data_IF_143937719508
#
_entry.id   IF_143937719508
#
_cell.length_a   1.000
_cell.length_b   1.000
_cell.length_c   1.000
_cell.angle_alpha   90.00
_cell.angle_beta   90.00
_cell.angle_gamma   90.00
#
_symmetry.space_group_name_H-M   'P 1'
#
loop_
_entity.id
_entity.type
_entity.pdbx_description
1 polymer ?
#
# COMPACT_ATOMS: atom_id res chain seq x y z
N UNK A 1 56.27 23.37 -45.51
CA UNK A 1 55.73 21.78 -44.88
C UNK A 1 56.54 21.61 -43.51
N UNK A 2 55.51 22.15 -42.72
CA UNK A 2 55.71 22.49 -41.27
C UNK A 2 55.47 20.96 -40.14
N UNK A 3 56.83 21.01 -39.63
CA UNK A 3 56.77 19.77 -38.49
C UNK A 3 57.77 20.45 -37.53
N UNK A 4 57.46 21.06 -36.14
CA UNK A 4 58.30 20.88 -35.19
C UNK A 4 58.11 19.72 -34.59
N UNK A 5 59.00 19.24 -34.16
CA UNK A 5 59.38 17.97 -33.20
C UNK A 5 59.10 18.20 -31.73
N UNK A 6 58.61 17.08 -30.99
CA UNK A 6 57.94 17.15 -29.72
C UNK A 6 59.20 17.57 -28.87
N UNK A 7 58.65 18.66 -27.77
CA UNK A 7 59.39 18.53 -26.87
C UNK A 7 59.45 17.43 -25.71
N UNK A 8 61.04 17.57 -24.75
CA UNK A 8 60.87 15.95 -23.73
C UNK A 8 60.03 16.73 -22.37
N UNK A 9 59.25 15.83 -22.42
CA UNK A 9 58.42 16.07 -20.91
C UNK A 9 59.45 15.91 -19.77
N UNK A 10 59.59 16.37 -19.40
CA UNK A 10 60.41 16.40 -17.88
C UNK A 10 58.96 15.85 -16.77
N UNK A 11 58.73 15.12 -16.10
CA UNK A 11 58.41 14.15 -15.46
C UNK A 11 58.55 14.78 -13.73
N UNK A 12 57.63 15.71 -12.94
CA UNK A 12 57.79 16.16 -11.83
C UNK A 12 57.57 15.71 -10.57
N UNK A 13 58.44 15.21 -9.30
CA UNK A 13 57.99 14.27 -8.24
C UNK A 13 57.34 14.41 -7.40
N UNK A 14 57.25 13.11 -7.06
CA UNK A 14 56.04 12.84 -6.65
C UNK A 14 55.39 13.28 -5.37
N UNK A 15 54.24 14.65 -5.27
CA UNK A 15 53.91 15.20 -3.78
C UNK A 15 53.37 14.16 -2.90
N UNK A 16 53.88 13.96 -1.50
CA UNK A 16 53.32 13.12 -0.57
C UNK A 16 51.98 13.65 0.25
N UNK A 17 51.06 12.82 0.08
CA UNK A 17 49.95 12.82 0.55
C UNK A 17 49.51 13.29 1.68
N UNK A 18 48.35 13.91 1.84
CA UNK A 18 48.04 14.17 3.40
C UNK A 18 47.32 12.97 4.16
N UNK A 19 47.93 12.72 5.13
CA UNK A 19 46.95 11.78 6.35
C UNK A 19 46.53 12.20 7.06
N UNK A 20 44.94 11.24 6.15
CA UNK A 20 43.53 11.57 6.54
C UNK A 20 43.59 11.11 8.16
N UNK A 21 42.62 12.25 9.48
CA UNK A 21 42.45 11.43 10.45
C UNK A 21 40.80 11.58 10.15
N UNK A 22 40.43 10.06 9.92
CA UNK A 22 39.37 10.04 9.38
C UNK A 22 38.36 9.48 10.30
N UNK A 23 38.61 8.92 12.01
CA UNK A 23 38.36 8.91 12.44
C UNK A 23 36.82 9.73 13.50
N UNK A 24 36.53 10.72 13.16
CA UNK A 24 35.69 11.44 13.57
C UNK A 24 34.74 11.64 13.06
N UNK A 25 34.46 11.74 11.58
CA UNK A 25 33.47 11.98 10.70
C UNK A 25 32.35 11.10 10.07
N UNK A 26 33.08 10.00 10.20
CA UNK A 26 32.12 8.94 9.90
C UNK A 26 30.95 8.47 10.95
N UNK A 27 30.87 8.76 11.82
CA UNK A 27 29.87 9.00 12.63
C UNK A 27 28.80 9.90 12.59
N UNK A 28 28.94 10.82 11.84
CA UNK A 28 28.11 11.55 11.24
C UNK A 28 27.05 11.40 10.03
N UNK A 29 28.23 10.51 8.93
CA UNK A 29 27.82 10.11 7.76
C UNK A 29 26.86 8.61 8.14
N UNK A 30 27.34 8.22 9.38
CA UNK A 30 27.01 6.62 8.87
C UNK A 30 25.03 6.86 10.05
N UNK A 31 24.99 7.68 11.02
CA UNK A 31 24.01 7.55 11.84
C UNK A 31 22.70 8.45 11.62
N UNK A 32 23.26 9.28 10.28
CA UNK A 32 22.10 10.19 9.89
C UNK A 32 21.41 9.55 8.81
N UNK A 33 22.00 8.60 8.06
CA UNK A 33 21.43 7.47 7.32
C UNK A 33 20.39 6.44 7.59
N UNK A 34 20.83 6.04 9.57
CA UNK A 34 19.83 4.64 10.04
C UNK A 34 18.53 5.94 10.49
N UNK A 35 18.90 7.35 10.88
CA UNK A 35 17.93 8.38 11.38
C UNK A 35 17.05 8.58 10.24
N UNK A 36 17.37 9.07 8.92
CA UNK A 36 16.27 8.96 7.65
C UNK A 36 15.39 7.53 7.47
N UNK A 37 16.43 6.33 7.50
CA UNK A 37 15.31 5.44 6.95
C UNK A 37 14.50 5.05 7.83
N UNK A 38 14.75 5.29 9.41
CA UNK A 38 13.69 5.37 10.61
C UNK A 38 12.40 6.24 10.40
N UNK A 39 12.71 7.75 10.38
CA UNK A 39 12.11 8.29 10.14
C UNK A 39 11.26 8.06 8.68
N UNK A 40 11.92 7.55 7.63
CA UNK A 40 11.09 7.37 6.60
C UNK A 40 10.03 6.29 6.45
N UNK A 41 10.90 5.30 7.14
CA UNK A 41 9.83 4.30 7.59
C UNK A 41 8.91 4.10 8.39
N UNK A 42 8.90 4.94 9.45
CA UNK A 42 7.91 5.76 10.53
C UNK A 42 6.53 6.42 9.71
N UNK A 43 7.37 7.16 9.14
CA UNK A 43 6.01 7.90 8.09
C UNK A 43 5.71 7.41 7.12
N UNK A 44 6.17 6.69 6.14
CA UNK A 44 5.35 5.62 5.10
C UNK A 44 4.19 4.64 6.54
N UNK A 45 4.68 3.61 7.13
CA UNK A 45 3.93 3.19 7.92
C UNK A 45 2.54 3.99 8.53
N UNK A 46 2.94 5.23 9.10
CA UNK A 46 2.15 6.47 9.75
C UNK A 46 1.18 6.84 8.34
N UNK A 47 1.56 6.98 7.13
CA UNK A 47 0.42 7.58 6.23
C UNK A 47 -0.10 5.69 5.92
N UNK A 48 0.39 4.93 5.96
CA UNK A 48 -0.39 3.54 5.74
C UNK A 48 -1.38 3.13 6.34
N UNK A 49 -0.78 2.98 8.09
CA UNK A 49 -2.31 2.94 8.74
C UNK A 49 -3.10 4.33 9.23
N UNK A 50 -2.74 5.08 8.55
CA UNK A 50 -3.74 6.55 8.50
C UNK A 50 -4.79 6.28 7.11
N UNK A 51 -4.38 5.93 6.60
CA UNK A 51 -5.24 5.50 5.21
C UNK A 51 -6.23 4.45 5.89
N UNK A 52 -5.55 3.40 6.01
CA UNK A 52 -6.60 2.34 6.72
C UNK A 52 -7.16 2.71 7.50
N UNK A 53 -7.08 3.40 8.47
CA UNK A 53 -8.18 3.62 9.79
C UNK A 53 -9.29 4.91 8.88
N UNK A 54 -9.08 5.55 8.16
CA UNK A 54 -9.78 6.97 7.42
C UNK A 54 -10.78 5.58 6.23
N UNK A 55 -10.30 4.60 5.63
CA UNK A 55 -10.84 3.47 5.14
C UNK A 55 -11.85 2.73 6.01
N UNK A 56 -11.46 2.14 7.28
CA UNK A 56 -11.84 1.64 7.54
C UNK A 56 -13.41 2.03 8.55
N UNK A 57 -12.94 3.50 8.49
CA UNK A 57 -14.03 4.56 9.30
C UNK A 57 -15.12 4.89 7.97
N UNK A 58 -15.07 4.88 7.06
CA UNK A 58 -15.80 4.56 5.64
C UNK A 58 -16.74 3.63 5.87
N UNK A 59 -18.26 3.76 6.92
CA UNK A 59 -19.13 3.09 6.28
C UNK A 59 -19.86 1.67 4.87
N UNK A 60 -18.51 1.68 4.05
CA UNK A 60 -18.95 1.34 2.82
C UNK A 60 -17.92 0.31 3.05
N UNK A 61 -16.86 0.11 3.38
CA UNK A 61 -15.76 -1.07 4.13
C UNK A 61 -16.61 -1.48 5.18
N UNK A 62 -17.33 -1.06 6.20
CA UNK A 62 -17.95 -1.82 7.37
C UNK A 62 -19.15 -2.52 6.95
N UNK A 63 -19.80 -1.90 5.89
CA UNK A 63 -21.21 -2.39 5.51
C UNK A 63 -20.53 -3.94 4.64
N UNK A 64 -19.28 -3.92 3.79
CA UNK A 64 -18.99 -4.20 2.87
C UNK A 64 -19.07 -5.30 3.30
N UNK A 65 -17.55 -5.66 3.92
CA UNK A 65 -17.30 -6.64 5.06
C UNK A 65 -18.39 -7.61 6.01
N UNK A 66 -19.30 -6.59 6.25
CA UNK A 66 -20.20 -7.07 7.21
C UNK A 66 -20.98 -8.30 6.41
N UNK A 67 -21.67 -7.35 5.06
CA UNK A 67 -22.32 -8.68 4.52
C UNK A 67 -21.78 -9.66 4.20
N UNK A 68 -20.26 -9.35 3.71
CA UNK A 68 -19.35 -10.74 3.50
C UNK A 68 -19.16 -11.60 4.65
N UNK A 69 -19.33 -10.82 5.69
CA UNK A 69 -19.02 -12.21 7.21
C UNK A 69 -20.41 -12.68 7.57
N UNK A 70 -21.53 -12.25 7.27
CA UNK A 70 -23.23 -12.84 7.14
C UNK A 70 -23.56 -13.53 6.34
N UNK A 71 -22.88 -13.25 5.10
CA UNK A 71 -23.04 -14.37 3.97
C UNK A 71 -22.81 -16.14 4.11
N UNK A 72 -24.08 -16.61 4.17
CA UNK A 72 -24.03 -17.76 4.47
C UNK A 72 -23.14 -18.95 3.16
N UNK A 73 -23.23 -18.41 2.11
CA UNK A 73 -22.38 -19.15 1.45
C UNK A 73 -20.90 -18.51 1.45
N UNK A 74 -20.68 -17.40 1.56
CA UNK A 74 -19.18 -17.15 1.98
C UNK A 74 -18.83 -17.84 3.21
N UNK A 75 -19.34 -17.51 4.18
CA UNK A 75 -19.35 -18.82 5.87
C UNK A 75 -18.95 -20.39 5.04
N UNK A 76 -20.12 -20.72 4.51
CA UNK A 76 -19.70 -22.44 3.92
C UNK A 76 -18.69 -22.21 3.36
N UNK A 77 -18.05 -21.26 1.97
CA UNK A 77 -16.82 -21.62 1.61
C UNK A 77 -15.57 -21.16 2.37
N UNK A 78 -15.40 -20.62 3.12
CA UNK A 78 -14.10 -19.29 3.72
C UNK A 78 -14.15 -20.41 5.01
N UNK A 79 -15.37 -20.58 5.90
CA UNK A 79 -15.24 -21.11 7.22
C UNK A 79 -15.11 -20.12 8.51
N UNK A 80 -15.53 -19.92 9.62
CA UNK A 80 -15.21 -18.98 10.24
C UNK A 80 -14.60 -19.10 11.50
N UNK A 81 -13.49 -18.25 12.25
CA UNK A 81 -13.99 -17.15 11.69
C UNK A 81 -13.22 -16.65 10.14
N UNK A 82 -13.95 -15.52 9.80
CA UNK A 82 -13.65 -14.70 8.32
C UNK A 82 -12.41 -13.60 8.59
N UNK A 83 -11.21 -13.45 8.48
CA UNK A 83 -10.72 -12.24 8.26
C UNK A 83 -10.30 -11.35 7.04
N UNK A 84 -9.66 -10.44 7.18
CA UNK A 84 -9.26 -9.84 6.27
C UNK A 84 -8.00 -9.89 5.62
N UNK A 85 -7.23 -9.59 4.87
CA UNK A 85 -6.01 -10.46 4.36
C UNK A 85 -5.64 -8.72 4.47
N UNK A 86 -3.69 -8.97 4.33
CA UNK A 86 -3.23 -7.71 4.57
C UNK A 86 -2.88 -6.43 3.98
N UNK A 87 -3.37 -6.67 2.07
CA UNK A 87 -3.07 -6.60 0.70
C UNK A 87 -4.76 -5.46 1.08
N UNK A 88 -4.75 -4.66 0.37
CA UNK A 88 -6.05 -3.80 0.38
C UNK A 88 -5.93 -3.01 -0.87
N UNK A 89 -6.34 -3.30 -2.42
CA UNK A 89 -5.87 -2.37 -3.48
C UNK A 89 -7.26 -1.81 -3.80
N UNK A 90 -7.45 -0.84 -4.12
CA UNK A 90 -8.46 0.35 -4.56
C UNK A 90 -8.12 1.45 -4.06
N UNK A 91 -8.92 2.60 -4.17
CA UNK A 91 -9.47 4.09 -4.24
C UNK A 91 -10.76 4.61 -3.48
N UNK A 92 -11.17 5.07 -2.18
CA UNK A 92 -12.03 5.42 -1.42
C UNK A 92 -11.70 7.08 -1.67
N UNK A 93 -12.89 7.72 -2.44
CA UNK A 93 -13.21 9.07 -2.49
C UNK A 93 -14.31 9.63 -1.97
N UNK A 94 -13.88 10.56 -1.49
CA UNK A 94 -15.26 11.42 -0.85
C UNK A 94 -15.17 12.75 -0.69
N UNK A 95 -16.37 13.44 -1.00
CA UNK A 95 -15.99 15.25 -1.51
C UNK A 95 -17.32 14.99 -1.43
N UNK A 96 -17.37 16.12 -0.52
CA UNK A 96 -18.62 17.02 -0.24
C UNK A 96 -19.98 16.53 -0.15
N UNK A 97 -20.34 15.36 0.58
CA UNK A 97 -21.21 14.47 0.42
C UNK A 97 -21.52 14.00 -0.51
N UNK A 98 -20.73 13.54 -1.80
CA UNK A 98 -20.57 12.40 -2.77
C UNK A 98 -18.73 11.68 -2.51
N UNK A 99 -19.55 10.07 -2.68
CA UNK A 99 -18.46 8.99 -2.94
C UNK A 99 -18.34 8.36 -3.45
N UNK A 100 -17.13 8.28 -3.73
CA UNK A 100 -17.01 6.54 -4.66
C UNK A 100 -15.70 5.77 -4.29
N UNK A 101 -16.15 4.13 -3.85
CA UNK A 101 -15.33 3.71 -3.40
C UNK A 101 -15.47 2.34 -4.38
N UNK A 102 -13.93 2.32 -4.88
CA UNK A 102 -13.56 0.89 -5.83
C UNK A 102 -12.73 0.10 -4.97
N UNK A 103 -12.84 -0.97 -4.53
CA UNK A 103 -11.40 -1.27 -3.97
C UNK A 103 -12.13 -3.11 -3.54
N UNK A 104 -10.84 -3.79 -3.42
CA UNK A 104 -10.72 -5.37 -3.25
C UNK A 104 -10.14 -5.17 -1.81
N UNK A 105 -10.64 -6.73 -1.95
CA UNK A 105 -9.53 -7.12 -0.21
C UNK A 105 -9.95 -8.89 -0.11
N UNK A 106 -8.67 -8.98 0.20
CA UNK A 106 -8.64 -10.37 0.12
C UNK A 106 -9.58 -10.51 1.55
N UNK A 107 -10.34 -12.01 1.45
CA UNK A 107 -11.20 -12.57 3.16
C UNK A 107 -10.42 -13.99 3.11
N UNK A 108 -9.68 -13.84 3.98
CA UNK A 108 -9.35 -15.46 4.52
C UNK A 108 -10.27 -16.22 5.70
N UNK A 109 -10.30 -17.45 5.50
CA UNK A 109 -10.83 -18.04 6.94
C UNK A 109 -10.18 -19.47 6.81
N UNK A 110 -10.53 -20.41 7.73
CA UNK A 110 -9.83 -21.72 8.38
C UNK A 110 -9.75 -22.97 7.33
N UNK A 111 -11.09 -22.33 5.63
CA UNK A 111 -11.23 -23.43 4.71
C UNK A 111 -10.80 -22.87 3.80
N UNK A 112 -10.19 -21.93 3.65
CA UNK A 112 -9.58 -21.18 1.98
C UNK A 112 -9.79 -19.56 2.23
N UNK A 113 -9.56 -19.44 1.01
CA UNK A 113 -9.27 -17.35 1.09
C UNK A 113 -9.73 -17.31 -0.52
N UNK A 114 -10.56 -15.86 -0.26
CA UNK A 114 -11.33 -15.37 -1.60
C UNK A 114 -10.97 -13.69 -1.46
N UNK A 115 -11.48 -13.09 -2.71
CA UNK A 115 -11.57 -11.53 -3.06
C UNK A 115 -12.40 -11.01 -2.87
N UNK A 116 -13.19 -10.53 -1.46
CA UNK A 116 -14.02 -9.04 -2.26
C UNK A 116 -13.54 -8.08 -2.75
N UNK A 117 -14.72 -8.10 -3.75
CA UNK A 117 -14.74 -7.21 -4.87
C UNK A 117 -15.76 -6.03 -4.30
N UNK A 118 -15.64 -4.48 -4.62
CA UNK A 118 -16.27 -3.75 -4.24
C UNK A 118 -16.55 -2.58 -5.22
N UNK A 119 -17.24 -2.20 -5.54
CA UNK A 119 -18.02 -1.16 -5.96
C UNK A 119 -19.13 -0.09 -6.13
N UNK A 120 -18.87 1.07 -5.11
CA UNK A 120 -19.92 1.73 -4.63
C UNK A 120 -20.03 3.35 -4.80
N UNK A 121 -20.64 3.62 -4.79
CA UNK A 121 -21.10 5.22 -5.38
C UNK A 121 -22.05 5.82 -4.27
N UNK A 122 -22.08 7.26 -3.85
CA UNK A 122 -22.25 7.73 -2.74
C UNK A 122 -23.01 9.05 -3.59
N UNK A 123 -24.02 9.09 -3.58
CA UNK A 123 -24.70 10.63 -4.52
C UNK A 123 -24.52 11.71 -3.15
N UNK A 124 -24.69 12.86 -3.43
CA UNK A 124 -24.68 14.46 -2.69
C UNK A 124 -26.10 13.96 -2.00
N UNK A 125 -26.48 13.99 -0.79
CA UNK A 125 -27.43 14.00 0.19
C UNK A 125 -28.10 12.50 -0.08
N UNK A 126 -27.43 11.62 -0.51
CA UNK A 126 -27.98 10.18 -0.08
C UNK A 126 -27.23 9.55 1.29
N UNK A 127 -28.30 8.95 1.47
CA UNK A 127 -27.81 8.45 3.32
C UNK A 127 -27.01 7.08 2.85
N UNK A 128 -27.55 6.57 2.56
CA UNK A 128 -27.07 5.18 1.89
C UNK A 128 -25.82 5.03 0.84
N UNK A 129 -25.04 4.01 0.56
CA UNK A 129 -23.93 3.87 -0.09
C UNK A 129 -25.02 2.78 -1.30
N UNK A 130 -24.52 3.26 -2.77
CA UNK A 130 -25.01 2.45 -4.03
C UNK A 130 -24.21 1.47 -4.21
N UNK A 131 -24.11 0.09 -4.27
CA UNK A 131 -23.43 -0.95 -4.55
C UNK A 131 -23.41 -1.32 -5.81
N UNK A 132 -22.81 -1.40 -6.68
CA UNK A 132 -23.23 -1.28 -7.88
C UNK A 132 -22.22 -2.89 -8.17
N UNK A 133 -21.21 -3.14 -7.51
CA UNK A 133 -20.83 -4.60 -7.18
C UNK A 133 -20.31 -4.73 -5.58
N UNK A 134 -20.61 -5.78 -5.05
CA UNK A 134 -20.32 -6.78 -3.77
C UNK A 134 -20.30 -7.70 -4.22
N UNK A 135 -19.25 -8.46 -4.66
CA UNK A 135 -19.08 -10.15 -4.94
C UNK A 135 -17.76 -10.60 -3.81
N UNK A 136 -17.95 -11.85 -3.65
CA UNK A 136 -16.83 -12.53 -3.22
C UNK A 136 -16.17 -13.64 -4.56
N UNK A 137 -15.30 -13.42 -4.87
CA UNK A 137 -14.49 -14.49 -5.84
C UNK A 137 -13.57 -15.40 -5.57
N UNK A 138 -13.82 -16.72 -5.19
CA UNK A 138 -12.98 -17.89 -4.52
C UNK A 138 -11.71 -18.20 -5.85
N UNK A 139 -10.73 -19.20 -5.43
CA UNK A 139 -9.82 -19.24 -6.20
C UNK A 139 -10.50 -19.78 -7.62
N UNK A 140 -11.13 -21.06 -7.01
CA UNK A 140 -12.13 -22.18 -8.30
C UNK A 140 -12.47 -21.28 -9.28
N UNK A 141 -12.65 -20.28 -9.10
CA UNK A 141 -14.05 -19.12 -10.13
C UNK A 141 -15.35 -18.86 -9.39
N UNK A 142 -15.89 -19.55 -8.49
CA UNK A 142 -16.83 -19.36 -8.11
C UNK A 142 -17.10 -17.87 -7.18
N UNK A 143 -18.24 -17.11 -7.78
CA UNK A 143 -18.43 -15.68 -7.25
C UNK A 143 -19.41 -15.89 -6.82
N UNK A 144 -19.77 -14.82 -5.76
CA UNK A 144 -21.05 -15.11 -4.51
C UNK A 144 -21.03 -13.31 -4.36
N UNK A 145 -22.38 -13.29 -4.95
CA UNK A 145 -23.22 -12.10 -4.97
C UNK A 145 -23.95 -11.62 -3.81
N UNK A 146 -23.21 -10.31 -2.97
CA UNK A 146 -23.41 -10.20 -1.74
C UNK A 146 -24.51 -8.82 -1.65
N UNK A 147 -24.55 -8.07 -2.75
CA UNK A 147 -25.51 -7.32 -2.36
C UNK A 147 -26.77 -7.46 -2.25
N UNK A 148 -27.44 -8.39 -2.10
CA UNK A 148 -28.63 -8.65 -1.74
C UNK A 148 -28.52 -9.06 -0.21
N UNK A 149 -27.44 -9.26 -0.27
CA UNK A 149 -27.61 -9.89 1.20
C UNK A 149 -28.06 -9.19 2.74
N UNK A 150 -28.35 -9.68 3.49
CA UNK A 150 -29.26 -8.73 4.10
C UNK A 150 -28.76 -7.74 5.35
#
# INVERSE_FOLDING_TARGET
MDSPSPFPSSVPPPIPAPKGSGGKWVLIGCGGCLGLIVLSAVFSFGIFFFSMQVIQKTDVYAEAFKRAQDSAEVQAALGTPITTGWSFSGSVNYNNGSGYAKFTLPVTGPKGEGILTVNADKSSGAAAWQYSTLEVEFPDGQKVDLRDAP
#
